data_IF_942373771458
#
_entry.id   IF_942373771458
#
_cell.length_a   1.000
_cell.length_b   1.000
_cell.length_c   1.000
_cell.angle_alpha   90.00
_cell.angle_beta   90.00
_cell.angle_gamma   90.00
#
_symmetry.space_group_name_H-M   'P 1'
#
loop_
_entity.id
_entity.type
_entity.pdbx_description
1 polymer ?
#
# COMPACT_ATOMS: atom_id res chain seq x y z
N UNK A 1 34.24 39.64 -95.60
CA UNK A 1 33.21 39.20 -95.70
C UNK A 1 32.79 38.31 -94.84
N UNK A 2 33.16 36.92 -95.38
CA UNK A 2 33.03 35.49 -94.23
C UNK A 2 33.32 35.89 -91.83
N UNK A 3 34.38 36.50 -92.94
CA UNK A 3 35.07 36.64 -90.77
C UNK A 3 34.36 37.84 -90.30
N UNK A 4 33.91 38.90 -90.97
CA UNK A 4 32.94 40.06 -90.25
C UNK A 4 31.46 39.10 -90.25
N UNK A 5 30.96 38.84 -90.95
CA UNK A 5 29.76 38.31 -90.70
C UNK A 5 29.48 37.22 -89.63
N UNK A 6 30.54 36.49 -89.30
CA UNK A 6 30.74 35.68 -88.43
C UNK A 6 30.83 36.57 -86.63
N UNK A 7 31.80 37.86 -86.77
CA UNK A 7 32.18 38.85 -85.56
C UNK A 7 31.24 38.69 -84.97
N UNK A 8 29.59 39.52 -86.46
CA UNK A 8 28.28 40.17 -86.14
C UNK A 8 27.77 39.25 -85.52
N UNK A 9 27.98 37.56 -85.82
CA UNK A 9 26.85 37.15 -85.40
C UNK A 9 27.41 36.70 -83.85
N UNK A 10 28.58 36.45 -83.37
CA UNK A 10 28.85 36.56 -82.52
C UNK A 10 29.11 37.78 -81.34
N UNK A 11 28.78 38.92 -81.61
CA UNK A 11 28.60 40.28 -81.09
C UNK A 11 26.83 40.14 -80.45
N UNK A 12 25.81 39.63 -81.67
CA UNK A 12 24.93 39.59 -81.66
C UNK A 12 24.35 38.29 -80.71
N UNK A 13 25.02 37.67 -80.26
CA UNK A 13 25.22 36.26 -79.37
C UNK A 13 25.22 37.04 -78.14
N UNK A 14 26.56 37.47 -77.72
CA UNK A 14 26.80 37.86 -76.94
C UNK A 14 25.53 39.11 -76.03
N UNK A 15 25.29 40.28 -76.78
CA UNK A 15 23.98 40.98 -76.21
C UNK A 15 22.97 40.25 -76.06
N UNK A 16 22.55 39.03 -76.54
CA UNK A 16 21.34 38.34 -76.48
C UNK A 16 21.46 37.60 -74.97
N UNK A 17 23.13 36.84 -75.28
CA UNK A 17 23.48 36.16 -73.29
C UNK A 17 23.56 37.24 -72.46
N UNK A 18 24.38 38.39 -72.87
CA UNK A 18 23.94 39.70 -71.80
C UNK A 18 22.20 40.03 -70.83
N UNK A 19 21.38 40.24 -72.24
CA UNK A 19 19.97 39.99 -71.53
C UNK A 19 19.35 39.31 -71.03
N UNK A 20 20.00 37.99 -71.51
CA UNK A 20 19.52 36.84 -70.66
C UNK A 20 19.89 36.59 -69.20
N UNK A 21 21.48 37.10 -68.86
CA UNK A 21 21.55 37.06 -67.82
C UNK A 21 21.44 38.35 -66.73
N UNK A 22 20.88 39.34 -67.19
CA UNK A 22 20.11 40.82 -66.87
C UNK A 22 18.33 39.87 -66.73
N UNK A 23 18.10 39.45 -67.25
CA UNK A 23 16.78 38.67 -66.97
C UNK A 23 16.75 37.34 -65.71
N UNK A 24 17.60 36.67 -65.71
CA UNK A 24 18.20 35.96 -64.98
C UNK A 24 18.40 36.66 -63.40
N UNK A 25 19.02 37.69 -63.44
CA UNK A 25 20.01 38.40 -62.31
C UNK A 25 18.45 38.95 -61.64
N UNK A 26 17.37 39.38 -62.35
CA UNK A 26 16.20 39.92 -62.34
C UNK A 26 15.40 39.10 -61.43
N UNK A 27 15.24 37.36 -61.83
CA UNK A 27 14.20 36.56 -61.63
C UNK A 27 14.85 36.28 -60.20
N UNK A 28 15.85 36.26 -60.06
CA UNK A 28 16.96 35.96 -58.80
C UNK A 28 16.70 36.98 -57.82
N UNK A 29 16.69 37.86 -57.94
CA UNK A 29 16.48 38.92 -56.88
C UNK A 29 14.71 38.92 -56.49
N UNK A 30 13.96 38.65 -57.54
CA UNK A 30 11.99 38.65 -57.06
C UNK A 30 12.19 37.71 -56.04
N UNK A 31 12.96 35.93 -56.60
CA UNK A 31 12.35 35.00 -56.11
C UNK A 31 12.87 35.20 -54.43
N UNK A 32 14.39 36.19 -53.99
CA UNK A 32 14.75 36.12 -52.87
C UNK A 32 13.77 36.99 -52.33
N UNK A 33 13.32 38.25 -52.72
CA UNK A 33 11.94 38.95 -52.14
C UNK A 33 11.19 37.79 -51.84
N UNK A 34 10.45 37.00 -52.53
CA UNK A 34 9.27 36.06 -52.34
C UNK A 34 9.86 34.84 -51.55
N UNK A 35 10.79 34.66 -50.93
CA UNK A 35 11.28 33.73 -50.28
C UNK A 35 11.59 34.36 -48.73
N UNK A 36 11.86 36.11 -48.94
CA UNK A 36 12.20 36.62 -47.88
C UNK A 36 10.45 36.98 -47.20
N UNK A 37 9.72 37.42 -47.76
CA UNK A 37 7.95 37.03 -47.50
C UNK A 37 7.79 36.30 -46.60
N UNK A 38 7.63 35.17 -47.61
CA UNK A 38 8.01 33.70 -47.20
C UNK A 38 8.53 33.42 -45.42
N UNK A 39 9.40 33.78 -45.30
CA UNK A 39 10.20 33.48 -44.02
C UNK A 39 9.41 34.12 -43.23
N UNK A 40 9.47 35.87 -42.92
CA UNK A 40 8.38 36.80 -42.65
C UNK A 40 7.27 36.24 -42.19
N UNK A 41 6.27 35.44 -42.79
CA UNK A 41 4.84 35.14 -42.56
C UNK A 41 5.06 33.93 -41.77
N UNK A 42 5.89 32.72 -42.09
CA UNK A 42 6.25 31.71 -41.07
C UNK A 42 6.41 31.98 -39.80
N UNK A 43 7.92 32.72 -39.64
CA UNK A 43 7.94 33.22 -38.30
C UNK A 43 6.72 34.11 -37.74
N UNK A 44 5.66 35.13 -38.12
CA UNK A 44 4.95 35.27 -37.67
C UNK A 44 3.57 34.60 -37.39
N UNK A 45 3.79 33.47 -38.39
CA UNK A 45 2.97 32.11 -37.78
C UNK A 45 2.93 31.73 -36.81
N UNK A 46 4.51 31.19 -36.52
CA UNK A 46 5.49 30.23 -35.43
C UNK A 46 4.98 31.06 -34.15
N UNK A 47 5.29 32.26 -34.04
CA UNK A 47 5.14 33.81 -32.67
C UNK A 47 3.92 33.20 -32.25
N UNK A 48 2.77 33.32 -33.47
CA UNK A 48 1.34 33.64 -33.13
C UNK A 48 0.95 32.14 -32.44
N UNK A 49 1.48 31.05 -33.02
CA UNK A 49 1.35 29.95 -32.18
C UNK A 49 1.90 29.63 -31.14
N UNK A 50 3.01 30.13 -30.50
CA UNK A 50 3.30 29.94 -29.39
C UNK A 50 2.31 30.69 -28.65
N UNK A 51 2.32 32.14 -28.67
CA UNK A 51 1.79 33.81 -27.93
C UNK A 51 0.25 32.26 -27.49
N UNK A 52 -0.30 31.94 -28.48
CA UNK A 52 -1.79 31.13 -28.29
C UNK A 52 -1.61 29.53 -27.88
N UNK A 53 -0.33 29.26 -27.30
CA UNK A 53 0.21 28.04 -26.32
C UNK A 53 0.51 28.67 -24.79
N UNK A 54 1.43 29.83 -24.73
CA UNK A 54 1.10 30.53 -23.80
C UNK A 54 0.05 30.80 -22.91
N UNK A 55 -0.73 31.37 -23.24
CA UNK A 55 -2.10 31.59 -23.04
C UNK A 55 -3.29 30.37 -22.50
N UNK A 56 -3.00 29.52 -23.37
CA UNK A 56 -3.55 28.29 -22.51
C UNK A 56 -2.74 27.75 -21.87
N UNK A 57 -1.63 27.54 -21.81
CA UNK A 57 -0.82 26.74 -20.33
C UNK A 57 -1.23 27.66 -19.34
N UNK A 58 -1.17 28.99 -19.56
CA UNK A 58 -1.60 29.90 -18.31
C UNK A 58 -2.89 29.49 -17.67
N UNK A 59 -3.44 29.46 -18.77
CA UNK A 59 -5.08 29.53 -18.65
C UNK A 59 -4.82 28.06 -17.16
N UNK A 60 -4.48 27.26 -17.57
CA UNK A 60 -4.33 25.60 -17.29
C UNK A 60 -3.67 25.76 -15.70
N UNK A 61 -2.47 26.09 -15.44
CA UNK A 61 -1.88 26.83 -14.49
C UNK A 61 -2.58 27.38 -13.46
N UNK A 62 -3.30 28.49 -13.96
CA UNK A 62 -4.28 28.98 -12.59
C UNK A 62 -5.17 27.85 -12.58
N UNK A 63 -6.43 27.09 -13.32
CA UNK A 63 -6.64 26.07 -12.83
C UNK A 63 -6.69 25.48 -12.02
N UNK A 64 -5.07 24.92 -12.53
CA UNK A 64 -4.83 23.65 -11.43
C UNK A 64 -4.49 24.66 -9.95
N UNK A 65 -3.99 25.65 -10.33
CA UNK A 65 -3.97 26.42 -8.65
C UNK A 65 -5.16 26.25 -8.30
N UNK A 66 -6.17 27.20 -8.55
CA UNK A 66 -7.56 27.00 -7.95
C UNK A 66 -8.07 25.49 -7.70
N UNK A 67 -7.32 24.58 -8.39
CA UNK A 67 -8.35 23.39 -7.32
C UNK A 67 -7.49 23.03 -6.54
N UNK A 68 -6.20 23.00 -6.47
CA UNK A 68 -5.45 22.82 -5.24
C UNK A 68 -5.43 23.95 -3.85
N UNK A 69 -6.17 25.21 -4.37
CA UNK A 69 -6.68 25.89 -2.86
C UNK A 69 -7.72 25.20 -2.44
N UNK A 70 -8.88 24.72 -3.54
CA UNK A 70 -9.97 23.83 -2.57
C UNK A 70 -10.06 22.87 -1.74
N UNK A 71 -8.87 21.62 -2.65
CA UNK A 71 -8.68 20.82 -1.82
C UNK A 71 -7.97 21.26 -0.54
N UNK A 72 -7.05 22.34 -0.52
CA UNK A 72 -6.35 22.23 0.77
C UNK A 72 -7.21 22.82 1.46
N UNK A 73 -8.76 23.82 1.22
CA UNK A 73 -9.42 24.14 2.17
C UNK A 73 -10.34 22.77 2.45
N UNK A 74 -10.88 22.30 1.58
CA UNK A 74 -11.20 20.55 1.66
C UNK A 74 -10.38 19.93 2.65
N UNK A 75 -9.16 20.14 2.89
CA UNK A 75 -8.76 18.69 3.92
C UNK A 75 -8.80 19.96 4.92
N UNK A 76 -8.69 20.94 5.69
CA UNK A 76 -8.58 21.69 6.65
C UNK A 76 -9.62 21.69 7.27
N UNK A 77 -10.65 21.49 6.71
CA UNK A 77 -12.31 21.23 6.98
C UNK A 77 -12.43 19.78 8.01
N UNK A 78 -11.66 18.80 6.75
CA UNK A 78 -11.64 16.93 7.77
C UNK A 78 -11.15 17.20 8.50
N UNK A 79 -9.82 17.92 8.50
CA UNK A 79 -8.54 17.89 9.86
C UNK A 79 -10.22 18.84 11.45
N UNK A 80 -10.35 19.37 10.78
CA UNK A 80 -11.38 20.70 11.95
C UNK A 80 -12.49 19.43 12.76
N UNK A 81 -13.05 18.81 11.39
CA UNK A 81 -13.83 17.73 11.58
C UNK A 81 -13.87 16.55 12.69
N UNK A 82 -12.57 15.85 12.22
CA UNK A 82 -11.55 14.97 12.95
C UNK A 82 -11.84 15.21 14.27
N UNK A 83 -10.66 16.53 14.03
CA UNK A 83 -10.42 17.25 16.28
C UNK A 83 -11.48 17.11 16.95
N UNK A 84 -12.84 17.82 16.12
CA UNK A 84 -14.30 17.79 16.72
C UNK A 84 -14.56 16.02 17.49
N UNK A 85 -14.77 15.17 16.25
CA UNK A 85 -14.97 13.85 16.47
C UNK A 85 -13.59 13.09 17.77
N UNK A 86 -12.99 13.39 17.55
CA UNK A 86 -11.69 12.87 18.37
C UNK A 86 -12.11 13.74 20.49
N UNK A 87 -12.32 15.02 19.88
CA UNK A 87 -13.10 15.72 21.04
C UNK A 87 -14.49 15.09 22.05
N UNK A 88 -15.29 14.94 20.66
CA UNK A 88 -16.28 13.88 21.39
C UNK A 88 -16.01 12.84 21.64
N UNK A 89 -15.20 12.00 21.23
CA UNK A 89 -14.93 10.59 21.58
C UNK A 89 -13.73 10.91 22.58
N UNK A 90 -13.51 11.39 23.27
CA UNK A 90 -12.61 12.01 24.54
C UNK A 90 -13.80 11.87 25.63
N UNK A 91 -14.29 12.80 25.06
CA UNK A 91 -15.45 13.00 26.06
C UNK A 91 -16.49 11.76 26.52
N UNK A 92 -16.85 11.27 25.24
CA UNK A 92 -17.47 10.01 25.78
C UNK A 92 -16.75 8.77 26.20
N UNK A 93 -15.30 8.60 26.35
CA UNK A 93 -14.49 7.75 26.80
C UNK A 93 -14.48 8.38 28.27
N UNK A 94 -14.41 9.63 28.50
CA UNK A 94 -14.61 9.70 30.09
C UNK A 94 -15.23 9.88 30.76
N UNK A 95 -16.32 9.77 30.03
CA UNK A 95 -17.54 9.34 30.86
C UNK A 95 -18.07 7.50 30.87
N UNK A 96 -17.55 7.52 29.89
CA UNK A 96 -17.06 5.99 30.27
C UNK A 96 -16.50 5.52 31.06
N UNK A 97 -15.60 5.91 31.15
CA UNK A 97 -14.69 5.72 32.37
C UNK A 97 -14.83 6.22 33.35
N UNK A 98 -15.99 7.23 34.11
CA UNK A 98 -16.66 7.38 35.15
C UNK A 98 -17.43 6.49 35.33
N UNK A 99 -18.40 6.09 34.41
CA UNK A 99 -19.41 4.85 34.55
C UNK A 99 -18.82 3.38 34.98
N UNK A 100 -17.68 3.18 34.50
CA UNK A 100 -16.83 2.06 34.16
C UNK A 100 -16.05 2.31 36.06
N UNK A 101 -15.67 3.52 36.35
CA UNK A 101 -14.92 3.30 37.87
C UNK A 101 -16.18 2.86 38.78
N UNK A 102 -17.03 3.57 38.37
CA UNK A 102 -18.32 2.88 39.64
C UNK A 102 -18.78 1.43 39.34
N UNK A 103 -18.54 0.70 38.42
CA UNK A 103 -18.54 -1.01 37.85
C UNK A 103 -17.64 -1.56 38.92
N UNK A 104 -16.26 -0.67 38.88
CA UNK A 104 -15.20 -1.64 39.40
C UNK A 104 -14.62 -2.89 38.95
N UNK A 105 -14.26 -2.82 37.72
CA UNK A 105 -12.97 -3.83 37.36
C UNK A 105 -12.06 -2.71 36.29
N UNK A 106 -10.75 -3.44 37.17
CA UNK A 106 -9.14 -3.05 36.53
C UNK A 106 -8.86 -3.61 35.89
N UNK A 107 -8.36 -3.29 34.58
CA UNK A 107 -7.45 -3.32 33.95
C UNK A 107 -7.25 -2.93 32.19
N UNK A 108 -6.27 -1.66 32.04
CA UNK A 108 -6.18 -0.87 30.43
C UNK A 108 -5.55 -2.42 29.78
N UNK A 109 -6.03 -3.34 29.20
CA UNK A 109 -5.38 -3.92 27.84
C UNK A 109 -4.06 -2.94 26.64
N UNK A 110 -3.24 -3.01 27.57
CA UNK A 110 -1.83 -2.61 26.70
C UNK A 110 -2.11 -3.62 25.54
N UNK A 111 -1.30 -2.12 24.42
CA UNK A 111 -1.82 -2.13 22.98
C UNK A 111 -1.11 -3.87 22.24
N UNK A 112 -1.66 -5.03 22.35
CA UNK A 112 -1.25 -5.73 21.46
C UNK A 112 -1.88 -5.53 19.99
N UNK A 113 -0.94 -6.59 19.12
CA UNK A 113 -1.45 -6.30 18.24
C UNK A 113 -2.13 -7.07 17.60
N UNK A 114 -3.25 -6.85 16.47
CA UNK A 114 -4.67 -7.82 16.16
C UNK A 114 -3.90 -8.50 14.92
N UNK A 115 -4.76 -9.69 15.15
CA UNK A 115 -4.09 -10.97 14.26
C UNK A 115 -5.69 -11.84 13.53
N UNK A 116 -5.13 -12.10 12.44
CA UNK A 116 -6.50 -13.04 11.84
C UNK A 116 -6.14 -14.58 11.76
N UNK A 117 -6.95 -15.19 12.22
CA UNK A 117 -7.10 -16.50 11.84
C UNK A 117 -7.91 -17.09 10.84
N UNK A 118 -6.09 -17.62 9.77
CA UNK A 118 -6.84 -17.93 8.28
C UNK A 118 -6.66 -19.45 8.14
N UNK A 119 -7.55 -19.68 7.56
CA UNK A 119 -7.77 -21.19 7.64
C UNK A 119 -6.78 -21.65 6.39
N UNK A 120 -6.65 -22.83 5.91
CA UNK A 120 -6.16 -23.79 4.79
C UNK A 120 -7.11 -23.43 3.70
N UNK A 121 -8.22 -22.90 3.65
CA UNK A 121 -8.85 -22.95 2.32
C UNK A 121 -9.07 -20.74 2.32
N UNK A 122 -7.85 -20.49 2.98
CA UNK A 122 -7.82 -19.03 2.63
C UNK A 122 -9.48 -18.02 3.18
N UNK A 123 -9.13 -18.62 3.74
CA UNK A 123 -10.49 -17.33 4.85
C UNK A 123 -9.48 -16.97 6.00
N UNK A 124 -10.19 -15.84 7.11
CA UNK A 124 -9.97 -16.21 7.90
C UNK A 124 -11.43 -16.02 8.78
N UNK A 125 -11.27 -16.20 10.01
CA UNK A 125 -12.24 -16.25 10.96
C UNK A 125 -12.60 -15.18 11.17
N UNK A 126 -14.15 -14.93 11.23
CA UNK A 126 -15.01 -13.74 11.47
C UNK A 126 -15.62 -14.17 13.02
N UNK A 127 -15.33 -13.34 14.09
CA UNK A 127 -16.53 -13.72 15.86
C UNK A 127 -17.96 -12.91 15.27
N UNK A 128 -18.95 -13.41 15.34
CA UNK A 128 -19.97 -12.49 15.45
C UNK A 128 -20.94 -11.80 15.94
N UNK A 129 -21.47 -10.56 15.74
CA UNK A 129 -21.41 -9.80 16.91
C UNK A 129 -22.46 -10.19 17.93
N UNK A 130 -23.18 -11.14 17.62
CA UNK A 130 -24.21 -11.93 19.04
C UNK A 130 -23.49 -12.85 19.82
N UNK A 131 -21.96 -12.71 19.37
CA UNK A 131 -20.83 -14.19 20.28
C UNK A 131 -21.20 -15.77 20.12
N UNK A 132 -21.59 -15.76 18.48
CA UNK A 132 -22.61 -17.28 18.31
C UNK A 132 -20.66 -17.78 17.90
N UNK A 133 -21.15 -18.90 17.19
CA UNK A 133 -20.03 -19.60 16.59
C UNK A 133 -19.47 -19.13 15.01
N UNK A 134 -18.15 -18.49 15.20
CA UNK A 134 -17.25 -18.05 14.32
C UNK A 134 -18.03 -18.43 13.03
N UNK A 135 -17.58 -17.34 11.88
CA UNK A 135 -17.70 -17.83 10.65
C UNK A 135 -16.38 -17.25 9.42
N UNK A 136 -16.65 -18.62 8.56
CA UNK A 136 -15.59 -18.24 7.66
C UNK A 136 -15.87 -17.23 6.32
N UNK A 137 -14.40 -15.73 6.46
CA UNK A 137 -14.87 -14.91 5.41
C UNK A 137 -13.76 -14.31 5.02
N UNK A 138 -13.59 -13.73 3.58
CA UNK A 138 -12.63 -13.52 2.68
C UNK A 138 -11.76 -12.09 3.13
N UNK A 139 -12.33 -11.69 4.01
CA UNK A 139 -12.11 -10.45 4.42
C UNK A 139 -11.15 -10.14 5.55
N UNK A 140 -10.30 -9.67 5.59
CA UNK A 140 -9.40 -9.34 6.99
C UNK A 140 -9.18 -8.47 7.39
N UNK A 141 -10.04 -8.03 8.46
CA UNK A 141 -10.33 -6.71 9.24
C UNK A 141 -11.61 -6.43 9.71
N UNK A 142 -11.92 -5.61 10.87
CA UNK A 142 -13.06 -5.48 11.33
C UNK A 142 -13.51 -6.97 12.28
N UNK A 143 -14.67 -7.89 12.14
CA UNK A 143 -14.91 -8.76 12.90
C UNK A 143 -13.85 -9.95 13.05
N UNK A 144 -13.04 -10.09 11.82
CA UNK A 144 -12.20 -11.14 11.84
C UNK A 144 -10.66 -11.14 12.47
N UNK A 145 -10.54 -9.50 13.27
CA UNK A 145 -9.72 -9.24 14.15
C UNK A 145 -9.38 -9.57 15.45
N UNK A 146 -8.47 -10.69 16.02
CA UNK A 146 -8.22 -10.91 17.22
C UNK A 146 -7.34 -10.56 18.06
N UNK A 147 -7.10 -9.76 19.26
CA UNK A 147 -6.06 -9.43 20.19
C UNK A 147 -5.77 -10.94 20.51
N UNK A 148 -4.19 -10.97 20.20
CA UNK A 148 -3.84 -12.39 20.66
C UNK A 148 -3.37 -12.21 22.32
N UNK A 149 -3.48 -12.94 23.29
CA UNK A 149 -2.53 -12.37 24.30
C UNK A 149 -2.25 -13.53 24.75
N UNK A 150 -1.19 -13.59 25.04
CA UNK A 150 -0.22 -15.00 25.66
C UNK A 150 -0.13 -15.22 27.23
N UNK A 151 -0.58 -16.48 27.90
CA UNK A 151 -1.30 -16.99 29.02
C UNK A 151 -0.25 -18.28 29.66
N UNK A 152 1.17 -18.09 29.98
CA UNK A 152 1.51 -19.37 30.53
C UNK A 152 2.02 -20.18 29.65
N UNK A 153 2.30 -19.91 28.35
CA UNK A 153 2.65 -20.67 27.26
C UNK A 153 1.44 -20.99 26.23
N UNK A 154 0.25 -20.86 26.89
CA UNK A 154 -0.76 -20.75 25.97
C UNK A 154 -1.33 -18.95 25.54
N UNK A 155 -1.76 -19.36 24.33
CA UNK A 155 -2.86 -17.88 23.86
C UNK A 155 -4.42 -18.10 24.02
N UNK A 156 -4.85 -16.94 23.45
CA UNK A 156 -6.02 -16.82 23.90
C UNK A 156 -6.50 -15.78 22.61
N UNK A 157 -7.29 -15.52 22.32
CA UNK A 157 -7.82 -14.87 20.61
C UNK A 157 -9.26 -13.99 21.76
N UNK A 158 -9.34 -12.60 21.47
CA UNK A 158 -10.47 -11.60 21.80
C UNK A 158 -10.48 -10.95 20.91
N UNK A 159 -11.54 -10.95 20.56
CA UNK A 159 -12.16 -10.30 19.65
C UNK A 159 -12.60 -8.82 19.45
N UNK A 160 -12.74 -8.13 18.77
CA UNK A 160 -12.69 -6.69 18.58
C UNK A 160 -14.40 -6.58 19.14
N UNK A 161 -15.50 -7.80 19.43
CA UNK A 161 -16.32 -6.86 20.24
C UNK A 161 -15.98 -7.54 21.90
N UNK A 162 -14.77 -7.34 22.00
CA UNK A 162 -14.34 -7.85 23.41
C UNK A 162 -14.27 -9.05 24.45
N UNK A 163 -15.09 -9.90 23.37
CA UNK A 163 -15.20 -11.52 23.90
C UNK A 163 -14.21 -12.28 23.22
N UNK A 164 -13.90 -13.51 24.07
CA UNK A 164 -12.93 -14.18 23.97
C UNK A 164 -13.39 -15.70 23.18
N UNK A 165 -12.37 -16.34 22.01
CA UNK A 165 -12.75 -17.74 21.53
C UNK A 165 -12.79 -18.63 22.30
N UNK A 166 -13.76 -19.67 22.99
CA UNK A 166 -13.92 -20.68 23.24
C UNK A 166 -14.31 -21.46 22.35
N UNK A 167 -13.21 -22.56 22.93
CA UNK A 167 -13.51 -24.47 22.41
C UNK A 167 -14.74 -25.17 23.47
N UNK A 168 -15.62 -25.43 23.38
CA UNK A 168 -16.65 -25.69 24.28
C UNK A 168 -16.48 -27.78 24.22
N UNK A 169 -16.88 -28.43 25.09
CA UNK A 169 -16.61 -29.27 25.80
C UNK A 169 -17.27 -30.07 24.34
N UNK A 170 -18.44 -30.00 23.54
CA UNK A 170 -18.93 -30.48 22.22
C UNK A 170 -17.89 -30.83 20.87
N UNK A 171 -16.73 -29.23 21.17
CA UNK A 171 -16.19 -29.37 19.93
C UNK A 171 -16.53 -28.12 18.87
N UNK A 172 -17.68 -27.81 19.03
CA UNK A 172 -18.00 -26.47 19.03
C UNK A 172 -17.03 -25.31 19.20
N UNK A 173 -16.99 -24.15 18.44
CA UNK A 173 -15.96 -22.64 18.68
C UNK A 173 -17.07 -21.63 19.04
N UNK A 174 -17.29 -20.92 19.71
CA UNK A 174 -17.91 -19.55 20.06
C UNK A 174 -17.14 -18.26 20.56
N UNK A 175 -17.34 -17.44 20.64
CA UNK A 175 -16.89 -15.70 20.65
C UNK A 175 -17.98 -15.19 21.72
N UNK A 176 -17.80 -16.11 22.80
CA UNK A 176 -18.53 -14.75 23.56
C UNK A 176 -18.47 -14.89 25.42
N UNK A 177 -16.90 -15.24 25.50
CA UNK A 177 -16.13 -15.19 27.01
C UNK A 177 -15.95 -13.88 27.42
N UNK A 178 -16.59 -13.40 28.55
CA UNK A 178 -15.76 -12.49 28.94
C UNK A 178 -13.98 -12.23 30.00
N UNK A 179 -13.63 -13.68 30.33
CA UNK A 179 -12.68 -13.34 30.59
C UNK A 179 -11.93 -14.97 30.29
N UNK A 180 -10.52 -14.96 30.19
CA UNK A 180 -9.78 -16.34 30.08
C UNK A 180 -10.13 -17.17 30.71
N UNK A 181 -10.11 -18.32 30.20
CA UNK A 181 -10.04 -19.53 31.58
C UNK A 181 -9.96 -20.83 30.48
N UNK A 182 -9.56 -22.11 30.98
CA UNK A 182 -9.04 -23.11 30.57
C UNK A 182 -10.06 -23.12 29.27
N UNK A 183 -11.00 -23.17 28.88
CA UNK A 183 -11.75 -23.27 27.75
C UNK A 183 -11.48 -21.96 26.27
N UNK A 184 -10.45 -21.23 26.43
CA UNK A 184 -10.65 -19.77 25.96
C UNK A 184 -8.80 -20.14 25.82
N UNK A 185 -8.09 -20.84 26.62
CA UNK A 185 -6.94 -20.97 25.99
C UNK A 185 -6.50 -22.11 24.97
N UNK A 186 -5.36 -21.61 23.73
CA UNK A 186 -5.09 -22.83 23.22
C UNK A 186 -3.79 -23.21 23.24
N UNK A 187 -3.04 -24.33 23.13
CA UNK A 187 -1.74 -24.74 22.70
C UNK A 187 -1.90 -24.19 21.17
N UNK A 188 -0.11 -23.32 21.02
CA UNK A 188 -0.13 -22.73 19.87
C UNK A 188 1.29 -23.72 19.35
N UNK A 189 1.15 -24.30 18.56
CA UNK A 189 1.99 -25.06 18.02
C UNK A 189 2.93 -24.94 16.64
N UNK A 190 3.99 -24.77 16.57
CA UNK A 190 4.26 -24.71 14.71
C UNK A 190 4.33 -25.87 14.27
N UNK A 191 3.98 -25.72 12.76
CA UNK A 191 4.02 -27.12 12.10
C UNK A 191 4.01 -26.68 10.73
N UNK A 192 5.16 -25.91 10.51
CA UNK A 192 6.26 -25.63 9.23
C UNK A 192 6.08 -25.31 8.46
N UNK A 193 6.31 -24.43 7.42
CA UNK A 193 5.40 -23.26 6.47
C UNK A 193 5.04 -22.10 6.60
N UNK A 194 5.36 -21.59 7.92
CA UNK A 194 4.56 -20.23 8.66
C UNK A 194 2.82 -20.48 8.59
N UNK A 195 2.86 -22.00 8.89
CA UNK A 195 1.35 -22.65 9.42
C UNK A 195 1.89 -22.96 10.98
N UNK A 196 0.73 -22.61 11.61
CA UNK A 196 0.51 -23.54 13.21
C UNK A 196 -0.50 -24.45 13.24
N UNK A 197 -0.67 -24.90 14.45
CA UNK A 197 -2.07 -25.96 15.26
C UNK A 197 -2.11 -24.88 16.25
N UNK A 198 -3.65 -25.20 16.56
CA UNK A 198 -4.48 -24.60 17.77
C UNK A 198 -4.81 -25.94 18.30
N UNK A 199 -4.56 -26.33 19.62
CA UNK A 199 -5.21 -27.30 20.03
C UNK A 199 -5.91 -26.66 20.93
N UNK A 200 -6.94 -27.49 21.85
CA UNK A 200 -8.03 -26.75 22.83
C UNK A 200 -7.93 -27.27 24.19
N UNK A 201 -8.38 -26.90 25.12
CA UNK A 201 -8.09 -28.02 26.59
C UNK A 201 -8.30 -29.07 26.79
N UNK A 202 -9.55 -29.69 26.13
CA UNK A 202 -10.27 -30.74 26.11
C UNK A 202 -9.24 -31.62 24.89
N UNK A 203 -8.17 -31.15 24.32
CA UNK A 203 -7.17 -32.02 23.58
C UNK A 203 -7.51 -31.88 22.26
N UNK A 204 -8.67 -31.47 21.69
CA UNK A 204 -8.63 -31.10 20.02
C UNK A 204 -8.35 -30.37 19.11
N UNK A 205 -8.41 -30.15 18.15
CA UNK A 205 -7.49 -29.45 17.44
C UNK A 205 -8.43 -28.47 16.63
N UNK A 206 -8.33 -27.44 16.31
CA UNK A 206 -8.90 -26.46 15.85
C UNK A 206 -9.05 -26.68 14.06
N UNK A 207 -10.09 -26.19 13.26
CA UNK A 207 -10.17 -26.90 12.24
C UNK A 207 -11.68 -25.94 11.33
N UNK A 208 -11.17 -25.76 10.28
CA UNK A 208 -12.03 -25.37 9.11
C UNK A 208 -12.75 -26.27 8.31
N UNK A 209 -13.72 -26.93 8.56
CA UNK A 209 -14.11 -27.44 7.70
C UNK A 209 -14.82 -27.09 6.61
N UNK A 210 -14.82 -27.62 5.26
CA UNK A 210 -15.61 -27.69 4.02
C UNK A 210 -17.16 -28.17 4.11
N UNK A 211 -18.08 -27.67 4.40
CA UNK A 211 -19.39 -28.18 4.85
C UNK A 211 -20.46 -27.73 3.55
N UNK A 212 -20.54 -28.91 2.90
CA UNK A 212 -22.19 -27.91 2.05
C UNK A 212 -23.18 -27.89 2.06
N UNK A 213 -23.54 -27.57 3.65
CA UNK A 213 -25.09 -27.25 4.11
C UNK A 213 -24.57 -26.02 5.11
N UNK A 214 -24.23 -26.26 5.84
CA UNK A 214 -23.28 -24.41 6.20
C UNK A 214 -21.91 -24.25 5.35
N UNK A 215 -21.90 -22.59 4.18
CA UNK A 215 -20.81 -22.77 3.65
C UNK A 215 -18.89 -23.18 3.76
N UNK A 216 -18.64 -23.40 5.40
CA UNK A 216 -17.47 -23.75 6.15
C UNK A 216 -17.75 -23.54 7.57
N UNK A 217 -17.99 -24.63 8.18
CA UNK A 217 -17.96 -24.65 9.82
C UNK A 217 -16.48 -24.75 10.85
N UNK A 218 -16.98 -23.58 11.49
CA UNK A 218 -15.43 -23.48 12.76
C UNK A 218 -15.83 -24.45 13.77
N UNK A 219 -14.86 -25.26 14.46
CA UNK A 219 -14.86 -26.22 14.71
C UNK A 219 -13.30 -26.60 15.62
N UNK A 220 -13.57 -27.64 16.44
CA UNK A 220 -12.14 -27.74 17.60
C UNK A 220 -12.78 -29.65 18.07
N UNK A 221 -12.79 -30.45 17.01
CA UNK A 221 -13.01 -31.24 17.27
C UNK A 221 -12.32 -32.66 17.23
N UNK A 222 -11.17 -32.40 15.86
CA UNK A 222 -10.10 -33.37 15.65
C UNK A 222 -9.22 -33.88 16.50
N UNK A 223 -8.96 -35.25 16.31
CA UNK A 223 -7.82 -36.09 17.11
C UNK A 223 -6.28 -35.80 16.94
N UNK A 224 -6.16 -34.80 15.50
CA UNK A 224 -4.35 -35.01 14.58
C UNK A 224 -4.55 -33.64 13.99
N UNK A 225 -3.50 -33.34 13.72
CA UNK A 225 -2.99 -32.41 12.72
C UNK A 225 -3.69 -32.81 11.33
N UNK A 226 -4.16 -32.90 10.56
CA UNK A 226 -4.05 -32.93 9.10
C UNK A 226 -3.92 -31.30 8.24
N UNK A 227 -4.37 -31.29 6.92
CA UNK A 227 -4.01 -30.08 6.24
C UNK A 227 -5.48 -29.42 6.46
N UNK A 228 -6.82 -29.30 6.97
CA UNK A 228 -7.36 -28.15 7.61
C UNK A 228 -6.92 -27.80 8.93
N UNK A 229 -6.31 -28.30 9.91
CA UNK A 229 -5.33 -28.20 11.21
C UNK A 229 -4.52 -27.22 11.55
N UNK A 230 -3.88 -26.79 9.81
CA UNK A 230 -3.04 -26.01 9.66
C UNK A 230 -3.45 -24.44 9.55
N UNK A 231 -3.25 -23.73 10.53
CA UNK A 231 -3.77 -22.39 10.41
C UNK A 231 -2.70 -21.27 10.09
N UNK A 232 -3.19 -20.36 9.49
CA UNK A 232 -1.87 -18.67 9.71
C UNK A 232 -2.51 -17.89 10.60
N UNK A 233 -1.40 -17.53 11.64
CA UNK A 233 -1.69 -16.26 12.31
C UNK A 233 -1.44 -15.15 11.86
N UNK A 234 -2.20 -14.50 11.07
CA UNK A 234 -1.87 -12.77 10.38
C UNK A 234 -1.20 -11.72 11.09
N UNK A 235 -0.57 -11.21 11.69
CA UNK A 235 -0.93 -9.77 11.89
C UNK A 235 -1.49 -9.34 10.80
N UNK A 236 -2.72 -8.05 11.77
CA UNK A 236 -3.50 -7.35 10.83
C UNK A 236 -2.80 -5.91 11.46
N UNK A 237 -2.51 -5.22 10.25
CA UNK A 237 -1.38 -3.95 10.30
C UNK A 237 -2.37 -2.69 10.07
N UNK A 238 -2.47 -1.84 10.73
CA UNK A 238 -3.25 -0.35 10.52
C UNK A 238 -2.20 0.35 9.89
N UNK A 239 -2.88 1.23 9.03
CA UNK A 239 -2.35 2.62 8.38
C UNK A 239 -0.98 3.24 9.11
N UNK A 240 -0.01 3.90 8.56
CA UNK A 240 0.63 4.72 10.08
C UNK A 240 2.13 4.09 9.16
N UNK A 241 2.89 4.64 10.19
CA UNK A 241 4.26 4.32 9.72
C UNK A 241 5.05 3.13 10.15
N UNK A 242 5.64 2.22 9.43
CA UNK A 242 6.43 0.95 9.55
C UNK A 242 8.13 1.72 10.28
N UNK A 243 8.20 1.53 11.09
CA UNK A 243 9.35 1.81 12.47
C UNK A 243 10.37 0.24 12.30
N UNK A 244 11.59 0.43 12.20
CA UNK A 244 12.74 -0.70 12.50
C UNK A 244 12.49 -0.77 13.96
N UNK A 245 12.62 -2.13 14.48
CA UNK A 245 12.56 -2.35 15.96
C UNK A 245 13.62 -2.10 16.54
N UNK A 246 14.66 -2.12 15.69
CA UNK A 246 16.41 -2.34 15.97
C UNK A 246 16.93 -0.97 16.56
N UNK A 247 16.92 -0.19 14.91
CA UNK A 247 16.95 1.29 15.56
C UNK A 247 16.18 2.29 15.84
N UNK A 248 15.25 2.03 15.40
CA UNK A 248 13.78 2.79 15.68
C UNK A 248 13.41 4.35 14.90
N UNK A 249 14.10 4.00 13.59
CA UNK A 249 13.74 5.21 12.23
C UNK A 249 12.97 4.31 11.80
N UNK A 250 11.63 5.06 11.09
CA UNK A 250 10.95 4.85 10.34
C UNK A 250 11.21 4.59 8.88
N UNK A 251 10.43 3.85 8.10
CA UNK A 251 10.35 3.17 6.62
C UNK A 251 9.68 4.73 5.50
N UNK A 252 10.77 5.24 4.43
CA UNK A 252 10.23 6.62 3.93
C UNK A 252 10.24 5.93 2.88
N UNK A 253 9.10 6.48 1.86
CA UNK A 253 9.23 5.96 0.58
C UNK A 253 9.29 7.37 -0.52
N UNK A 254 10.19 7.10 -0.94
CA UNK A 254 11.20 7.81 -1.73
C UNK A 254 10.99 7.73 -3.46
N UNK A 255 11.29 8.58 -4.57
CA UNK A 255 11.12 8.15 -5.70
C UNK A 255 12.22 6.96 -5.99
N UNK A 256 13.25 7.07 -5.65
CA UNK A 256 14.27 6.08 -5.74
C UNK A 256 13.99 4.56 -4.95
N UNK A 257 13.21 4.23 -4.10
CA UNK A 257 13.13 3.24 -3.33
C UNK A 257 12.53 3.47 -1.92
N UNK A 258 12.71 2.29 -1.19
CA UNK A 258 12.07 2.40 0.42
C UNK A 258 13.57 2.78 1.14
N UNK A 259 13.25 3.58 1.97
CA UNK A 259 14.69 4.10 2.77
C UNK A 259 14.56 3.89 4.29
N UNK A 260 14.89 3.90 5.46
CA UNK A 260 14.56 3.87 6.64
C UNK A 260 15.74 4.49 7.75
N UNK A 261 15.87 6.00 7.49
CA UNK A 261 16.79 6.79 8.75
C UNK A 261 16.04 7.83 8.93
N UNK A 262 14.93 7.95 9.02
CA UNK A 262 14.04 9.27 9.66
C UNK A 262 13.31 8.52 11.16
N UNK A 263 13.42 9.69 12.00
CA UNK A 263 13.14 9.69 13.19
C UNK A 263 11.97 10.01 13.36
N UNK A 264 11.55 11.01 12.67
CA UNK A 264 9.85 11.62 12.88
C UNK A 264 9.01 11.00 11.66
N UNK A 265 7.72 10.89 12.15
CA UNK A 265 6.53 10.41 10.86
C UNK A 265 6.46 11.79 9.76
N UNK A 266 6.64 11.79 8.77
CA UNK A 266 5.95 13.10 8.14
C UNK A 266 5.57 12.32 6.89
N UNK A 267 4.90 13.00 5.91
CA UNK A 267 3.91 12.53 4.96
C UNK A 267 4.25 11.14 3.98
N UNK A 268 6.11 11.48 3.79
CA UNK A 268 6.61 10.06 2.98
C UNK A 268 7.06 8.79 3.90
N UNK A 269 6.88 9.31 5.46
CA UNK A 269 6.43 7.26 5.97
C UNK A 269 5.29 7.26 6.20
N UNK A 270 4.60 7.80 5.72
CA UNK A 270 2.64 7.43 5.92
C UNK A 270 2.24 6.09 4.78
N UNK A 271 2.26 5.18 5.37
CA UNK A 271 1.55 4.02 4.27
C UNK A 271 0.01 3.56 4.51
N UNK A 272 -0.85 3.55 3.56
CA UNK A 272 -2.22 3.03 3.44
C UNK A 272 -1.65 1.45 3.34
N UNK A 273 -1.96 0.33 4.01
CA UNK A 273 -2.41 -0.79 4.48
C UNK A 273 -3.30 -1.47 4.43
N UNK A 274 -3.05 -1.85 3.31
CA UNK A 274 -4.29 -3.12 2.60
C UNK A 274 -4.28 -4.73 3.15
N UNK A 275 -4.96 -5.37 4.58
CA UNK A 275 -5.18 -6.24 4.94
C UNK A 275 -5.68 -7.46 3.79
N UNK A 276 -5.28 -8.50 4.12
CA UNK A 276 -5.55 -9.73 3.23
C UNK A 276 -5.68 -11.31 3.69
N UNK A 277 -6.39 -12.22 3.37
CA UNK A 277 -6.17 -13.34 4.10
C UNK A 277 -4.38 -13.95 3.02
N UNK A 278 -3.78 -13.47 2.08
CA UNK A 278 -2.91 -13.73 1.31
C UNK A 278 -1.28 -12.64 2.22
N UNK A 279 -1.93 -11.77 2.61
CA UNK A 279 -0.59 -10.78 3.38
C UNK A 279 -1.24 -9.50 3.51
N UNK A 280 -0.27 -8.94 3.41
CA UNK A 280 -0.85 -7.60 3.45
C UNK A 280 -0.06 -6.79 2.19
N UNK A 281 -0.66 -5.73 1.53
CA UNK A 281 0.16 -4.83 0.47
C UNK A 281 0.46 -3.14 0.87
N UNK A 282 1.17 -2.82 0.55
CA UNK A 282 1.97 -1.21 1.55
C UNK A 282 1.50 -0.57 0.22
N UNK A 283 0.54 0.75 0.62
CA UNK A 283 0.63 1.62 -0.60
C UNK A 283 1.52 2.94 0.53
N UNK A 284 2.28 3.27 -0.26
CA UNK A 284 2.93 4.58 -0.19
C UNK A 284 2.35 6.23 -0.19
N UNK A 285 2.60 6.94 0.16
CA UNK A 285 1.84 8.06 0.03
C UNK A 285 1.98 8.94 -1.29
N UNK A 286 2.82 8.60 -1.98
CA UNK A 286 2.35 9.06 -3.77
C UNK A 286 1.47 7.46 -4.63
N UNK A 287 0.75 7.01 -3.98
CA UNK A 287 -0.42 5.85 -4.79
C UNK A 287 0.14 4.90 -5.00
N UNK A 288 1.38 4.41 -5.12
CA UNK A 288 2.12 3.57 -5.69
C UNK A 288 2.22 2.44 -4.45
N UNK A 289 2.36 1.32 -4.83
CA UNK A 289 2.56 -0.06 -3.91
C UNK A 289 3.87 -0.13 -4.09
N UNK A 290 4.71 -0.51 -2.62
CA UNK A 290 5.71 -1.56 -2.30
C UNK A 290 5.90 -2.96 -3.00
N UNK A 291 6.88 -2.98 -4.20
CA UNK A 291 7.07 -4.15 -4.57
C UNK A 291 8.38 -4.77 -4.35
N UNK A 292 8.34 -6.21 -3.69
CA UNK A 292 10.00 -6.78 -3.77
C UNK A 292 10.17 -7.85 -4.85
N UNK A 293 11.48 -7.03 -5.00
CA UNK A 293 11.99 -7.56 -6.57
C UNK A 293 12.76 -8.88 -5.93
N UNK A 294 13.07 -9.94 -7.01
CA UNK A 294 13.65 -11.08 -6.60
C UNK A 294 15.55 -10.91 -6.90
N UNK A 295 15.98 -9.71 -7.13
CA UNK A 295 17.32 -9.26 -6.51
C UNK A 295 17.41 -8.86 -5.25
N UNK A 296 15.86 -8.64 -4.61
CA UNK A 296 16.12 -8.26 -3.21
C UNK A 296 15.84 -6.80 -3.19
N UNK A 297 15.73 -6.00 -4.08
CA UNK A 297 15.82 -4.51 -3.94
C UNK A 297 14.11 -4.30 -3.71
N UNK A 298 13.78 -2.91 -3.46
CA UNK A 298 12.45 -2.30 -3.29
C UNK A 298 12.17 -1.58 -4.33
N UNK A 299 10.84 -1.81 -4.88
CA UNK A 299 10.32 -0.79 -5.81
C UNK A 299 8.99 0.11 -5.57
N UNK A 300 8.65 1.33 -5.50
CA UNK A 300 7.77 2.20 -5.09
C UNK A 300 6.71 2.92 -6.13
N UNK A 301 6.67 1.83 -7.25
CA UNK A 301 5.93 2.19 -8.59
C UNK A 301 4.86 1.18 -9.09
N UNK A 302 4.19 0.62 -8.30
CA UNK A 302 2.97 -0.26 -8.75
C UNK A 302 1.80 0.30 -8.57
N UNK A 303 1.02 0.39 -9.56
CA UNK A 303 -0.26 0.94 -9.71
C UNK A 303 -1.58 -0.02 -8.76
N UNK A 304 -1.22 -0.96 -9.05
CA UNK A 304 -1.57 -2.29 -8.16
C UNK A 304 -1.12 -2.99 -7.76
N UNK A 305 -1.89 -4.01 -7.04
CA UNK A 305 -1.70 -5.16 -5.81
C UNK A 305 -1.47 -6.58 -6.66
N UNK A 306 -0.31 -7.19 -7.23
CA UNK A 306 0.24 -8.22 -8.21
C UNK A 306 0.60 -9.06 -6.54
N UNK A 307 1.26 -10.02 -7.03
CA UNK A 307 2.71 -11.37 -6.73
C UNK A 307 3.30 -10.60 -5.68
N UNK A 308 4.38 -9.31 -6.08
CA UNK A 308 5.04 -9.24 -5.57
C UNK A 308 5.21 -7.92 -4.58
N UNK A 309 3.95 -7.54 -4.67
CA UNK A 309 3.54 -6.18 -3.49
C UNK A 309 2.67 -6.74 -2.49
N UNK A 310 2.58 -8.26 -2.26
CA UNK A 310 2.22 -8.75 -1.07
C UNK A 310 3.42 -9.37 -0.22
N UNK A 311 3.34 -9.00 0.99
CA UNK A 311 3.98 -9.43 2.22
C UNK A 311 3.17 -10.06 2.83
N UNK A 312 4.25 -11.55 3.92
CA UNK A 312 3.15 -11.91 4.24
C UNK A 312 3.79 -11.16 6.41
N UNK A 313 2.78 -10.78 6.72
CA UNK A 313 3.44 -10.40 8.20
C UNK A 313 3.19 -11.20 9.22
N UNK A 314 4.67 -11.52 9.75
CA UNK A 314 4.98 -12.78 10.51
C UNK A 314 4.94 -12.53 11.95
N UNK A 315 4.48 -12.57 13.43
CA UNK A 315 4.68 -12.24 14.56
C UNK A 315 6.00 -13.09 15.23
N UNK A 316 6.75 -11.47 15.53
CA UNK A 316 8.10 -11.89 16.77
C UNK A 316 8.26 -11.26 17.22
N UNK A 317 7.40 -12.04 18.67
CA UNK A 317 7.40 -11.33 19.79
C UNK A 317 6.02 -10.22 20.02
N UNK A 318 6.40 -9.09 20.06
CA UNK A 318 5.89 -8.39 19.84
C UNK A 318 5.52 -7.29 18.55
N UNK A 319 7.30 -7.60 17.93
CA UNK A 319 6.96 -6.97 16.49
C UNK A 319 6.50 -7.76 15.83
N UNK A 320 6.67 -7.31 14.27
CA UNK A 320 6.14 -7.78 13.17
C UNK A 320 7.89 -8.75 12.35
N UNK A 321 7.55 -9.79 11.59
CA UNK A 321 8.73 -9.63 10.61
C UNK A 321 7.78 -9.27 9.12
N UNK A 322 8.54 -9.04 7.74
CA UNK A 322 7.66 -9.26 6.11
C UNK A 322 8.24 -9.90 5.48
N UNK A 323 7.82 -11.11 5.15
CA UNK A 323 8.08 -12.10 4.03
C UNK A 323 7.15 -11.55 2.88
N UNK A 324 8.00 -11.26 2.01
CA UNK A 324 7.93 -11.44 0.31
C UNK A 324 7.43 -13.04 0.01
N UNK A 325 6.97 -12.48 -1.42
CA UNK A 325 6.48 -13.50 -2.15
C UNK A 325 7.52 -14.82 -2.58
N UNK A 326 8.73 -14.08 -2.86
CA UNK A 326 10.05 -15.10 -3.10
C UNK A 326 10.84 -15.51 -1.41
N UNK A 327 9.60 -15.46 -0.41
CA UNK A 327 10.23 -16.03 0.61
C UNK A 327 11.11 -15.21 1.42
N UNK A 328 11.82 -14.45 0.85
CA UNK A 328 13.00 -13.35 1.55
C UNK A 328 11.95 -12.73 2.56
N UNK A 329 12.78 -12.13 3.47
CA UNK A 329 12.29 -10.82 4.77
C UNK A 329 13.29 -9.71 4.66
N UNK A 330 12.27 -8.62 4.93
CA UNK A 330 12.89 -7.21 4.96
C UNK A 330 13.75 -7.04 5.51
N UNK A 331 14.18 -6.52 5.68
CA UNK A 331 15.41 -6.15 6.14
C UNK A 331 15.95 -4.68 6.20
N UNK A 332 15.66 -3.95 7.44
CA UNK A 332 16.43 -2.57 7.77
C UNK A 332 17.89 -2.06 8.16
N UNK A 333 18.52 -2.26 7.61
CA UNK A 333 20.02 -2.26 8.16
C UNK A 333 20.76 -0.70 7.65
N UNK A 334 21.97 -0.79 7.14
CA UNK A 334 21.99 -0.07 6.00
C UNK A 334 21.36 0.66 5.00
N UNK A 335 20.78 -0.12 4.56
CA UNK A 335 19.73 0.16 3.38
C UNK A 335 18.68 -0.95 4.30
N UNK A 336 17.31 -0.43 2.89
CA UNK A 336 15.99 -1.26 3.08
C UNK A 336 15.80 -2.00 1.82
N UNK A 337 16.51 -3.71 2.14
CA UNK A 337 16.25 -4.72 0.75
C UNK A 337 15.56 -5.62 1.81
N UNK A 338 14.79 -6.74 0.46
CA UNK A 338 14.29 -8.10 0.59
C UNK A 338 14.87 -9.36 0.73
N UNK A 339 15.97 -9.46 0.90
CA UNK A 339 16.41 -10.48 0.76
C UNK A 339 17.46 -11.42 1.85
N UNK A 340 16.90 -11.25 3.24
CA UNK A 340 16.61 -12.11 3.81
C UNK A 340 16.68 -13.57 4.04
N UNK A 341 17.16 -14.61 4.37
CA UNK A 341 17.04 -15.63 4.77
C UNK A 341 16.27 -16.32 5.80
N UNK A 342 16.33 -15.42 6.79
CA UNK A 342 16.06 -15.73 8.50
C UNK A 342 15.41 -14.28 8.92
N UNK A 343 14.84 -14.38 10.04
CA UNK A 343 14.63 -13.27 10.67
C UNK A 343 15.16 -13.00 11.85
N UNK A 344 16.49 -12.19 11.88
CA UNK A 344 17.39 -11.59 12.85
C UNK A 344 16.42 -10.33 13.62
N UNK A 345 17.38 -9.32 14.08
CA UNK A 345 16.95 -8.09 14.60
C UNK A 345 16.48 -7.19 14.00
N UNK A 346 17.31 -6.59 12.50
CA UNK A 346 16.90 -5.77 11.74
C UNK A 346 15.86 -6.09 11.09
N UNK A 347 15.16 -7.28 10.97
CA UNK A 347 13.90 -7.96 9.81
C UNK A 347 13.16 -7.96 10.88
N UNK A 348 12.66 -6.91 12.17
CA UNK A 348 11.45 -6.57 13.35
C UNK A 348 11.17 -5.03 12.91
N UNK A 349 10.05 -5.38 13.60
CA UNK A 349 9.49 -3.74 12.66
C UNK A 349 8.05 -3.33 13.36
N UNK A 350 7.49 -2.60 14.12
CA UNK A 350 6.61 -2.10 14.52
C UNK A 350 6.05 -0.99 13.94
N UNK A 351 4.71 -1.10 13.86
CA UNK A 351 4.16 0.16 13.52
C UNK A 351 3.33 1.52 14.18
N UNK A 352 3.76 2.26 13.88
CA UNK A 352 2.90 3.92 14.60
C UNK A 352 1.98 4.30 13.86
N UNK A 353 0.65 3.92 14.55
CA UNK A 353 -0.65 4.33 13.97
C UNK A 353 -0.13 5.81 14.18
N UNK A 354 -1.02 6.36 13.01
CA UNK A 354 -1.27 7.54 13.03
C UNK A 354 -2.55 8.15 12.55
#
# INVERSE_FOLDING_TARGET
>A
KKAEEAIRAAEERMKRAEERAAQEAKAREDLLRAQEEQRKAQEAAIAAAQLQAAEEQKKAQEAAAAAAAAAAEAQKKAEEAMRAAEERMRKAQEEEKKEAAAKGCAKASQGGLYVAIISAHETAIAATPDGGQPRPVKEVGGPSMFLMERHGGKVAFKSIFGKYLCAEASGNLVVNRDAVGPWESFTLADVGGGKVSLKSHHGKFFCVEPNPAVEKCVVANRDAVGDWEKLSIQPVLPDGAIRCARHGKVLCAEPSGVFAYRDAVGPWEKFDVENSVKGVAIKSCHGKYVSAQPNGTLEVNRDAVGAWEIFRPILVGENIALRSAHGKYLCADDKVVCNRDAIGAWEQFTFVKL
#
